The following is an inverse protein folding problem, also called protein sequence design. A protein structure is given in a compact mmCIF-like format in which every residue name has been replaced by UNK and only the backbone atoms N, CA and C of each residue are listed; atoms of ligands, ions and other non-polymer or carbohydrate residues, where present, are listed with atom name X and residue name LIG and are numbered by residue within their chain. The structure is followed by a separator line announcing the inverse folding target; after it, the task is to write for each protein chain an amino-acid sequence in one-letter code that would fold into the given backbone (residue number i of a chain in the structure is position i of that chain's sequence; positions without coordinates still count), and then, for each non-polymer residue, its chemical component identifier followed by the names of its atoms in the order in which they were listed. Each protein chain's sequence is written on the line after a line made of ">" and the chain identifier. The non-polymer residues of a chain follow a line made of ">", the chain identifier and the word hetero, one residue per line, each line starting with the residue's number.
data_IF_286935851881
#
_entry.id   IF_286935851881
#
_cell.length_a   1.000
_cell.length_b   1.000
_cell.length_c   1.000
_cell.angle_alpha   90.00
_cell.angle_beta   90.00
_cell.angle_gamma   90.00
#
_symmetry.space_group_name_H-M   'P 1'
#
loop_
_entity.id
_entity.type
_entity.pdbx_description
1 polymer ?
#
# COMPACT_ATOMS: atom_id res chain seq x y z
N UNK A 1 -19.80 -73.13 -21.83
CA UNK A 1 -18.40 -73.20 -20.59
C UNK A 1 -17.24 -71.97 -21.15
N UNK A 2 -16.41 -72.18 -21.69
CA UNK A 2 -14.90 -71.27 -22.03
C UNK A 2 -15.15 -70.15 -22.01
N UNK A 3 -16.45 -69.70 -22.57
CA UNK A 3 -16.15 -68.40 -23.52
C UNK A 3 -16.74 -67.32 -21.95
N UNK A 4 -17.56 -68.05 -21.04
CA UNK A 4 -17.89 -67.12 -20.03
C UNK A 4 -16.29 -67.16 -19.20
N UNK A 5 -15.98 -68.41 -18.87
CA UNK A 5 -15.00 -68.35 -17.95
C UNK A 5 -13.89 -66.98 -18.11
N UNK A 6 -13.43 -66.95 -19.87
CA UNK A 6 -12.71 -66.17 -20.43
C UNK A 6 -13.10 -63.92 -20.17
N UNK A 7 -14.44 -64.13 -20.27
CA UNK A 7 -15.16 -63.26 -20.20
C UNK A 7 -14.95 -62.51 -18.03
N UNK A 8 -15.00 -63.55 -17.31
CA UNK A 8 -15.18 -63.65 -16.19
C UNK A 8 -13.66 -62.83 -15.59
N UNK A 9 -12.27 -63.61 -16.18
CA UNK A 9 -11.17 -63.20 -15.91
C UNK A 9 -10.91 -62.07 -16.80
N UNK A 10 -11.48 -61.61 -17.87
CA UNK A 10 -11.18 -60.15 -18.29
C UNK A 10 -11.75 -58.96 -17.59
N UNK A 11 -13.06 -59.33 -16.83
CA UNK A 11 -13.55 -58.58 -16.13
C UNK A 11 -12.87 -58.27 -14.65
N UNK A 12 -12.30 -59.44 -14.23
CA UNK A 12 -11.28 -59.79 -12.55
C UNK A 12 -9.99 -58.89 -12.98
N UNK A 13 -9.73 -58.56 -14.11
CA UNK A 13 -8.70 -58.02 -14.79
C UNK A 13 -8.51 -57.04 -14.73
N UNK A 14 -9.73 -56.29 -15.48
CA UNK A 14 -9.85 -54.80 -15.51
C UNK A 14 -10.55 -53.96 -14.17
N UNK A 15 -11.08 -55.37 -13.64
CA UNK A 15 -11.31 -54.37 -11.89
C UNK A 15 -10.01 -54.41 -11.19
N UNK A 16 -9.17 -55.16 -10.96
CA UNK A 16 -7.76 -55.40 -10.48
C UNK A 16 -7.26 -54.16 -10.98
N UNK A 17 -7.14 -53.87 -12.67
CA UNK A 17 -6.45 -52.90 -13.11
C UNK A 17 -6.52 -51.46 -12.56
N UNK A 18 -8.49 -51.41 -12.85
CA UNK A 18 -8.86 -50.13 -12.16
C UNK A 18 -8.36 -49.89 -10.56
N UNK A 19 -8.18 -50.88 -9.45
CA UNK A 19 -8.30 -51.00 -8.30
C UNK A 19 -6.75 -50.15 -8.05
N UNK A 20 -5.58 -50.78 -8.74
CA UNK A 20 -4.47 -50.56 -8.98
C UNK A 20 -4.04 -48.86 -9.36
N UNK A 21 -4.69 -48.63 -9.98
CA UNK A 21 -4.68 -46.95 -10.31
C UNK A 21 -5.59 -45.77 -9.21
N UNK A 22 -6.29 -46.56 -8.78
CA UNK A 22 -7.09 -46.07 -7.60
C UNK A 22 -6.21 -45.55 -6.53
N UNK A 23 -5.93 -46.89 -6.61
CA UNK A 23 -5.12 -46.85 -5.30
C UNK A 23 -3.76 -46.05 -5.50
N UNK A 24 -2.57 -46.17 -6.22
CA UNK A 24 -1.70 -45.60 -7.19
C UNK A 24 -2.03 -43.32 -6.76
N UNK A 25 -3.43 -43.25 -7.07
CA UNK A 25 -3.93 -42.00 -7.26
C UNK A 25 -4.22 -41.66 -5.46
N UNK A 26 -4.76 -41.94 -5.30
CA UNK A 26 -4.66 -42.04 -3.68
C UNK A 26 -3.10 -41.92 -3.18
N UNK A 27 -2.46 -42.98 -3.07
CA UNK A 27 -1.21 -42.76 -2.62
C UNK A 27 -0.85 -41.91 -2.57
N UNK A 28 -0.31 -41.28 -4.01
CA UNK A 28 0.18 -39.55 -5.07
C UNK A 28 -0.44 -38.32 -4.30
N UNK A 29 -1.59 -38.75 -3.94
CA UNK A 29 -2.53 -37.10 -3.39
C UNK A 29 -2.51 -37.56 -2.16
N UNK A 30 -2.18 -38.60 -1.25
CA UNK A 30 -1.64 -38.54 0.08
C UNK A 30 -0.13 -38.37 0.80
N UNK A 31 0.62 -38.52 -0.36
CA UNK A 31 2.15 -38.00 -0.40
C UNK A 31 2.34 -36.46 -0.95
N UNK A 32 1.52 -36.17 -1.62
CA UNK A 32 1.39 -34.59 -2.09
C UNK A 32 1.14 -33.94 -0.49
N UNK A 33 -0.16 -33.70 -0.06
CA UNK A 33 -0.62 -33.53 1.42
C UNK A 33 0.76 -33.92 2.85
N UNK A 34 1.36 -34.78 2.42
CA UNK A 34 2.26 -35.22 3.68
C UNK A 34 3.17 -33.86 3.38
N UNK A 35 3.92 -33.95 2.15
CA UNK A 35 4.74 -32.71 1.71
C UNK A 35 4.30 -31.18 2.03
N UNK A 36 2.93 -30.81 1.60
CA UNK A 36 2.30 -29.97 2.40
C UNK A 36 2.43 -29.73 3.70
N UNK A 37 1.99 -30.58 4.31
CA UNK A 37 2.25 -30.67 5.75
C UNK A 37 3.56 -30.16 6.20
N UNK A 38 4.68 -30.68 5.87
CA UNK A 38 6.09 -30.53 6.56
C UNK A 38 6.36 -29.18 5.74
N UNK A 39 6.27 -28.81 5.23
CA UNK A 39 6.46 -27.38 4.41
C UNK A 39 6.16 -26.42 5.52
N UNK A 40 4.31 -26.37 5.29
CA UNK A 40 3.65 -25.34 6.57
C UNK A 40 4.61 -25.68 7.78
N UNK A 41 4.81 -26.87 8.38
CA UNK A 41 5.74 -27.13 9.65
C UNK A 41 7.06 -26.45 9.27
N UNK A 42 8.04 -26.45 8.45
CA UNK A 42 8.69 -26.03 8.35
C UNK A 42 9.13 -24.37 8.12
N UNK A 43 7.74 -23.99 7.36
CA UNK A 43 7.71 -22.69 7.58
C UNK A 43 6.99 -21.90 9.18
N UNK A 44 6.06 -22.75 9.60
CA UNK A 44 5.51 -21.71 11.02
C UNK A 44 7.17 -22.45 11.87
N UNK A 45 7.75 -23.52 11.84
CA UNK A 45 9.26 -23.49 12.73
C UNK A 45 9.97 -22.43 12.24
N UNK A 46 10.27 -21.97 11.31
CA UNK A 46 11.05 -21.32 11.16
C UNK A 46 10.41 -19.48 11.41
N UNK A 47 9.47 -18.98 11.15
CA UNK A 47 8.17 -17.68 11.55
C UNK A 47 8.77 -17.84 13.39
N UNK A 48 8.60 -19.13 14.31
CA UNK A 48 8.57 -19.16 15.56
C UNK A 48 10.01 -18.60 15.91
N UNK A 49 11.40 -19.32 15.24
CA UNK A 49 12.23 -19.14 15.27
C UNK A 49 12.83 -17.81 15.54
N UNK A 50 12.62 -17.06 14.34
CA UNK A 50 12.80 -15.42 13.68
C UNK A 50 12.37 -15.12 14.79
N UNK A 51 10.73 -14.75 15.45
CA UNK A 51 9.90 -14.07 16.40
C UNK A 51 10.73 -14.17 17.62
N UNK A 52 11.18 -15.76 17.88
CA UNK A 52 12.03 -15.54 19.29
C UNK A 52 13.83 -15.12 19.19
N UNK A 53 14.03 -14.96 18.12
CA UNK A 53 15.11 -14.43 17.76
C UNK A 53 14.97 -12.94 18.09
N UNK A 54 14.08 -12.55 17.69
CA UNK A 54 13.91 -11.00 17.86
C UNK A 54 13.30 -10.50 19.27
N UNK A 55 13.44 -11.42 20.20
CA UNK A 55 12.77 -11.12 21.80
C UNK A 55 10.97 -11.28 21.76
N UNK A 56 10.69 -12.11 20.53
CA UNK A 56 8.65 -11.43 20.81
C UNK A 56 8.37 -10.56 20.01
N UNK A 57 9.35 -9.63 19.27
CA UNK A 57 8.57 -8.41 18.92
C UNK A 57 8.04 -8.71 17.41
N UNK A 58 6.69 -8.61 17.27
CA UNK A 58 6.37 -8.53 15.93
C UNK A 58 6.21 -7.83 15.50
N UNK A 59 6.61 -6.40 15.68
CA UNK A 59 6.80 -5.30 14.54
C UNK A 59 8.21 -5.82 14.31
N UNK A 60 9.10 -5.90 14.32
CA UNK A 60 10.25 -6.20 14.15
C UNK A 60 10.15 -7.16 12.93
N UNK A 61 9.57 -8.37 13.67
CA UNK A 61 9.75 -9.38 12.68
C UNK A 61 8.65 -9.03 11.41
N UNK A 62 7.47 -8.63 11.83
CA UNK A 62 7.07 -7.70 10.11
C UNK A 62 7.76 -7.16 9.62
N UNK A 63 8.42 -6.39 9.96
CA UNK A 63 9.15 -4.98 9.12
C UNK A 63 10.45 -5.79 8.81
N UNK A 64 10.98 -6.48 8.75
CA UNK A 64 12.02 -7.63 8.49
C UNK A 64 11.65 -8.48 7.00
N UNK A 65 10.43 -9.16 7.36
CA UNK A 65 9.77 -9.60 6.22
C UNK A 65 9.36 -8.86 5.41
N UNK A 66 8.71 -7.54 5.58
CA UNK A 66 8.67 -6.79 4.19
C UNK A 66 9.34 -6.15 3.82
N UNK A 67 11.00 -5.81 4.09
CA UNK A 67 11.91 -5.41 3.61
C UNK A 67 12.56 -6.38 3.15
N UNK A 68 12.29 -8.00 3.63
CA UNK A 68 13.29 -8.95 2.88
C UNK A 68 12.37 -9.49 1.97
N UNK A 69 10.94 -9.50 1.70
CA UNK A 69 10.22 -9.67 0.87
C UNK A 69 9.48 -8.49 0.23
N UNK A 70 10.79 -7.61 -0.47
CA UNK A 70 10.74 -6.19 -1.07
C UNK A 70 9.53 -5.54 -0.89
N UNK A 71 8.51 -5.66 -0.57
CA UNK A 71 7.14 -5.14 -0.25
C UNK A 71 7.27 -3.58 -0.54
N UNK A 72 8.05 -2.99 0.10
CA UNK A 72 8.98 -1.45 0.25
C UNK A 72 8.84 -0.85 -0.83
N UNK A 73 9.93 -1.83 -1.59
CA UNK A 73 10.24 -0.95 -3.33
C UNK A 73 9.02 -1.94 -4.22
N UNK A 74 8.11 -2.80 -4.00
CA UNK A 74 7.03 -2.67 -4.55
C UNK A 74 5.87 -1.65 -4.86
N UNK A 75 5.33 -1.25 -3.35
CA UNK A 75 4.63 0.19 -3.22
C UNK A 75 5.61 0.93 -3.48
N UNK A 76 6.77 1.58 -3.34
CA UNK A 76 7.24 2.93 -4.08
C UNK A 76 7.08 2.78 -5.68
N UNK A 77 7.28 1.41 -6.46
CA UNK A 77 7.24 1.40 -7.78
C UNK A 77 5.53 1.94 -8.11
N UNK A 78 4.50 0.82 -7.72
CA UNK A 78 3.39 1.45 -7.76
C UNK A 78 2.61 2.89 -7.68
N UNK A 79 3.44 3.54 -6.44
CA UNK A 79 3.00 4.55 -6.02
C UNK A 79 3.83 6.00 -7.13
N UNK A 80 4.83 4.98 -7.77
CA UNK A 80 5.62 6.18 -8.66
C UNK A 80 4.58 5.95 -10.13
N UNK A 81 4.22 4.85 -10.22
CA UNK A 81 3.49 4.82 -11.70
C UNK A 81 2.25 5.36 -11.45
N UNK A 82 1.72 5.86 -10.34
CA UNK A 82 0.65 6.24 -10.16
C UNK A 82 0.09 7.80 -10.68
N UNK A 83 1.50 8.43 -9.62
CA UNK A 83 1.77 10.08 -9.57
C UNK A 83 2.46 10.24 -11.06
N UNK A 84 3.18 9.28 -12.10
CA UNK A 84 3.35 9.43 -13.42
C UNK A 84 2.74 9.65 -14.10
N UNK A 85 1.21 9.07 -14.02
CA UNK A 85 -0.09 8.82 -15.03
C UNK A 85 -0.68 10.49 -14.40
N UNK A 86 -0.26 11.19 -13.20
CA UNK A 86 -1.09 12.52 -13.09
C UNK A 86 0.24 13.34 -13.33
N UNK A 87 -0.21 13.87 -14.55
CA UNK A 87 0.40 15.42 -15.22
C UNK A 87 -0.25 16.07 -14.95
N UNK A 88 0.30 16.79 -13.54
CA UNK A 88 -0.54 18.20 -13.19
C UNK A 88 -0.52 18.96 -14.20
N UNK A 89 -2.00 19.70 -14.55
CA UNK A 89 -2.44 20.93 -15.26
C UNK A 89 -2.20 21.79 -13.99
N UNK A 90 -0.25 22.38 -14.44
CA UNK A 90 -0.14 23.96 -13.69
C UNK A 90 -1.00 24.42 -14.24
N UNK A 91 -2.31 24.69 -14.05
CA UNK A 91 -2.86 26.20 -13.87
C UNK A 91 -1.93 27.20 -13.54
N UNK A 92 -0.97 27.93 -13.62
CA UNK A 92 -0.53 29.01 -13.79
C UNK A 92 -1.68 30.24 -13.77
N UNK A 93 -2.09 31.16 -13.01
CA UNK A 93 -2.81 31.97 -12.87
C UNK A 93 -1.65 33.01 -13.07
N UNK A 94 -1.10 33.68 -13.87
CA UNK A 94 -0.66 34.83 -14.26
C UNK A 94 -1.11 35.65 -14.30
N UNK A 95 -1.51 36.64 -12.91
CA UNK A 95 -2.23 37.89 -13.01
C UNK A 95 -1.39 38.50 -13.42
N UNK A 96 -1.50 39.06 -14.92
CA UNK A 96 -1.05 39.93 -15.35
C UNK A 96 -2.13 41.19 -15.39
N UNK A 97 -1.07 42.64 -14.52
CA UNK A 97 -1.28 43.91 -14.49
C UNK A 97 -2.43 44.29 -15.08
N UNK A 98 -3.11 44.27 -14.64
CA UNK A 98 -3.81 45.64 -16.22
C UNK A 98 -4.72 46.40 -15.63
N UNK A 99 -4.16 47.82 -15.25
CA UNK A 99 -5.05 49.15 -15.28
C UNK A 99 -4.30 49.99 -14.03
N UNK A 100 -3.86 51.18 -14.65
CA UNK A 100 -3.55 52.49 -13.90
C UNK A 100 -2.02 52.18 -14.01
N UNK A 101 -1.36 53.11 -14.59
CA UNK A 101 0.00 53.81 -14.79
C UNK A 101 -0.25 54.76 -13.57
N UNK A 102 1.43 54.63 -12.83
CA UNK A 102 1.91 56.28 -12.84
C UNK A 102 3.53 55.92 -11.85
N UNK A 103 4.62 56.15 -12.81
CA UNK A 103 5.39 56.46 -12.86
C UNK A 103 6.74 55.66 -11.53
N UNK A 104 7.97 55.86 -12.03
CA UNK A 104 8.87 55.32 -11.44
C UNK A 104 9.56 54.15 -11.13
N UNK A 105 10.83 53.46 -12.00
CA UNK A 105 12.10 53.14 -11.60
C UNK A 105 12.04 52.06 -10.55
N UNK A 106 12.76 50.96 -11.35
CA UNK A 106 13.29 50.14 -10.81
C UNK A 106 13.06 48.56 -10.36
N UNK A 107 14.18 48.12 -11.48
CA UNK A 107 14.33 45.92 -11.88
C UNK A 107 14.74 45.50 -9.81
N UNK A 108 13.68 45.40 -8.93
CA UNK A 108 13.98 44.16 -8.32
C UNK A 108 12.77 43.46 -7.30
N UNK A 109 11.54 44.63 -7.23
CA UNK A 109 10.37 44.41 -6.45
C UNK A 109 9.33 43.43 -6.90
N UNK A 110 9.47 42.13 -7.56
CA UNK A 110 8.75 41.29 -7.75
C UNK A 110 8.34 40.07 -7.27
N UNK A 111 10.02 39.14 -6.80
CA UNK A 111 9.42 38.37 -5.71
C UNK A 111 8.93 38.78 -4.73
N UNK A 112 9.08 39.57 -3.82
CA UNK A 112 8.77 40.60 -2.63
C UNK A 112 6.62 40.29 -2.63
N UNK A 113 6.53 40.63 -3.84
CA UNK A 113 5.66 40.78 -3.48
C UNK A 113 4.39 39.60 -3.95
N UNK A 114 4.94 38.34 -4.60
CA UNK A 114 3.95 37.19 -4.31
C UNK A 114 4.22 36.68 -3.10
N UNK A 115 5.09 37.17 -1.96
CA UNK A 115 4.61 36.10 -0.43
C UNK A 115 3.68 37.26 0.36
N UNK A 116 3.29 37.89 -0.09
CA UNK A 116 2.38 39.03 0.64
C UNK A 116 1.37 38.73 0.21
N UNK A 117 0.85 38.48 -1.19
CA UNK A 117 -0.14 37.54 -1.29
C UNK A 117 -0.93 36.16 -0.88
N UNK A 118 0.36 35.21 -0.82
CA UNK A 118 -0.13 34.47 0.02
C UNK A 118 -0.01 34.92 1.62
N UNK A 119 0.41 35.79 2.20
CA UNK A 119 0.54 35.65 3.41
C UNK A 119 -1.25 36.60 3.57
N UNK A 120 -1.79 37.39 2.84
CA UNK A 120 -3.03 37.81 2.71
C UNK A 120 -4.20 37.25 2.32
N UNK A 121 -3.82 35.21 1.67
CA UNK A 121 -4.77 34.58 1.78
C UNK A 121 -4.92 33.57 2.45
N UNK A 122 -3.77 33.15 3.72
CA UNK A 122 -4.00 32.42 4.56
C UNK A 122 -5.20 33.13 5.78
N UNK A 123 -5.20 34.26 5.99
CA UNK A 123 -6.22 34.88 7.56
C UNK A 123 -7.58 34.31 6.83
N UNK A 124 -8.13 34.17 5.43
CA UNK A 124 -9.51 33.92 5.39
C UNK A 124 -9.96 32.25 5.30
N UNK A 125 -8.68 31.55 4.88
CA UNK A 125 -8.84 29.84 5.07
C UNK A 125 -9.12 29.72 6.24
N UNK A 126 -7.84 30.23 7.21
CA UNK A 126 -7.77 29.88 8.85
C UNK A 126 -9.93 30.05 9.72
N UNK A 127 -9.73 31.29 9.58
CA UNK A 127 -11.62 31.28 9.91
C UNK A 127 -12.43 30.32 9.40
N UNK A 128 -12.40 30.08 8.05
CA UNK A 128 -13.41 28.73 7.81
C UNK A 128 -13.11 27.49 8.34
N UNK A 129 -11.67 27.04 8.51
CA UNK A 129 -11.25 25.84 9.42
C UNK A 129 -11.64 25.71 10.83
N UNK A 130 -11.54 26.94 11.37
CA UNK A 130 -11.94 27.22 13.06
C UNK A 130 -13.48 27.15 12.96
N UNK A 131 -14.28 27.68 12.56
CA UNK A 131 -15.68 27.78 12.56
C UNK A 131 -16.58 26.36 12.09
N UNK A 132 -15.74 25.85 11.34
CA UNK A 132 -15.89 24.62 10.52
C UNK A 132 -15.67 23.56 11.61
N UNK A 133 -14.48 22.99 12.18
CA UNK A 133 -13.70 22.40 12.98
C UNK A 133 -13.83 22.43 14.50
N UNK A 134 -14.16 23.66 14.94
CA UNK A 134 -13.21 23.77 16.42
C UNK A 134 -12.11 23.62 16.73
N UNK A 135 -11.16 23.27 16.03
CA UNK A 135 -10.07 22.88 16.59
C UNK A 135 -9.05 24.50 16.48
N UNK A 136 -8.24 24.56 17.52
CA UNK A 136 -6.86 25.88 17.49
C UNK A 136 -6.00 25.25 17.05
N UNK A 137 -5.59 26.12 16.05
CA UNK A 137 -3.92 25.67 15.46
C UNK A 137 -3.22 25.73 16.63
N UNK A 138 -2.03 25.07 16.43
CA UNK A 138 -1.24 24.73 17.38
C UNK A 138 -0.44 25.56 17.60
N UNK A 139 0.29 25.24 19.01
CA UNK A 139 1.28 26.71 19.64
C UNK A 139 2.24 27.24 19.12
N UNK A 140 2.77 26.92 18.38
CA UNK A 140 4.09 27.17 17.62
C UNK A 140 3.84 27.85 16.50
N UNK A 141 2.88 28.85 16.50
CA UNK A 141 1.98 29.51 15.05
C UNK A 141 1.93 30.43 15.79
N UNK A 142 2.29 31.21 17.22
CA UNK A 142 2.05 32.65 17.62
C UNK A 142 0.41 32.27 18.11
N UNK A 143 0.17 33.03 19.31
CA UNK A 143 -1.12 33.28 19.74
C UNK A 143 -1.71 34.09 19.21
N UNK A 144 -3.19 34.37 18.89
CA UNK A 144 -4.26 35.35 18.10
C UNK A 144 -4.12 36.41 19.89
N UNK A 145 -3.56 37.27 19.46
CA UNK A 145 -3.93 38.04 20.93
C UNK A 145 -5.43 38.73 20.20
N UNK A 146 -6.95 38.36 20.69
CA UNK A 146 -7.82 38.97 20.36
C UNK A 146 -7.83 40.59 20.83
N UNK A 147 -7.49 41.47 19.94
CA UNK A 147 -7.78 42.31 20.05
C UNK A 147 -9.48 42.95 20.25
N UNK A 148 -10.04 42.17 20.81
CA UNK A 148 -11.28 42.82 21.62
C UNK A 148 -11.33 44.34 22.02
N UNK A 149 -10.96 45.66 21.51
CA UNK A 149 -11.30 46.85 21.32
C UNK A 149 -12.48 47.43 20.95
N UNK A 150 -13.30 47.63 21.74
CA UNK A 150 -14.82 48.54 21.79
C UNK A 150 -16.31 47.54 20.97
#
# INVERSE_FOLDING_TARGET
>A
MMRINRQRALASATFYASQQVADGELYAKQKEAEGLIALAQAQGTYLRTLLEALGGNYTTLRDYMMINGGVFQELAKINAGAVQGLQPKISIWTNGSGGETVDGVGTSSSALNQVGGVYKMLPPLFQTVHEQTGMLPPAWMGTLTDSTNN
#
